data_IF_821820168358
#
_entry.id   IF_821820168358
#
_cell.length_a   1.000
_cell.length_b   1.000
_cell.length_c   1.000
_cell.angle_alpha   90.00
_cell.angle_beta   90.00
_cell.angle_gamma   90.00
#
_symmetry.space_group_name_H-M   'P 1'
#
loop_
_entity.id
_entity.type
_entity.pdbx_description
1 polymer ?
#
# COMPACT_ATOMS: atom_id res chain seq x y z
N UNK A 1 0.95 9.43 7.54
CA UNK A 1 1.30 8.69 8.13
C UNK A 1 -0.12 7.70 8.76
N UNK A 2 0.81 6.55 9.41
CA UNK A 2 -0.40 5.61 9.30
C UNK A 2 -0.47 5.43 11.04
N UNK A 3 -1.08 5.15 11.59
CA UNK A 3 -1.41 4.60 12.93
C UNK A 3 -1.18 3.28 13.76
N UNK A 4 -0.45 2.71 14.53
CA UNK A 4 -0.26 1.11 14.56
C UNK A 4 -0.66 0.90 16.23
N UNK A 5 -1.16 -0.38 16.47
CA UNK A 5 -1.58 -0.61 16.94
C UNK A 5 -0.79 -0.88 18.61
N UNK A 6 0.55 -1.11 18.60
CA UNK A 6 1.12 -1.16 19.41
C UNK A 6 1.53 0.60 20.12
N UNK A 7 0.78 1.50 19.87
CA UNK A 7 0.43 2.53 20.74
C UNK A 7 -0.80 2.50 21.52
N UNK A 8 -1.72 1.62 20.79
CA UNK A 8 -3.30 1.12 20.95
C UNK A 8 -2.83 0.22 22.64
N UNK A 9 -2.14 -0.69 22.46
CA UNK A 9 -1.57 -1.40 23.16
C UNK A 9 -1.24 -0.72 24.42
N UNK A 10 -0.34 0.07 24.22
CA UNK A 10 0.19 0.94 26.16
C UNK A 10 -1.02 1.50 26.09
N UNK A 11 -1.87 2.34 25.63
CA UNK A 11 -3.10 2.58 26.62
C UNK A 11 -3.79 1.80 27.79
N UNK A 12 -4.16 1.09 26.82
CA UNK A 12 -5.31 0.15 27.44
C UNK A 12 -4.58 -1.26 28.54
N UNK A 13 -3.13 -1.86 28.41
CA UNK A 13 -2.27 -2.31 29.06
C UNK A 13 -0.98 -2.13 29.79
N UNK A 14 -1.54 -1.53 30.99
CA UNK A 14 -0.13 -2.04 32.02
C UNK A 14 0.74 -2.98 31.63
N UNK A 15 1.00 -3.40 30.43
CA UNK A 15 1.27 -5.35 30.55
C UNK A 15 3.14 -4.61 30.06
N UNK A 16 4.00 -4.85 30.80
CA UNK A 16 5.16 -5.41 30.95
C UNK A 16 5.56 -6.41 30.83
N UNK A 17 4.45 -7.86 30.77
CA UNK A 17 4.39 -9.30 31.13
C UNK A 17 3.87 -9.70 29.62
N UNK A 18 4.14 -10.10 28.99
CA UNK A 18 4.25 -11.27 27.81
C UNK A 18 5.01 -11.40 26.27
N UNK A 19 6.20 -10.64 26.14
CA UNK A 19 6.24 -11.53 24.96
C UNK A 19 7.84 -11.94 24.76
N UNK A 20 8.59 -13.20 24.99
CA UNK A 20 9.78 -13.73 25.06
C UNK A 20 10.41 -12.98 23.60
N UNK A 21 11.55 -12.64 23.43
CA UNK A 21 12.27 -12.64 22.69
C UNK A 21 13.08 -11.18 22.07
N UNK A 22 14.48 -10.86 22.58
CA UNK A 22 15.33 -9.48 21.57
C UNK A 22 14.99 -8.45 22.51
N UNK A 23 16.05 -8.39 23.32
CA UNK A 23 16.38 -6.75 23.61
C UNK A 23 16.25 -5.81 22.75
N UNK A 24 16.71 -5.94 21.58
CA UNK A 24 16.87 -4.97 20.38
C UNK A 24 15.51 -4.79 19.50
N UNK A 25 14.51 -5.62 20.02
CA UNK A 25 13.15 -5.49 19.07
C UNK A 25 12.68 -5.09 19.75
N UNK A 26 12.53 -5.12 21.58
CA UNK A 26 12.42 -4.45 22.44
C UNK A 26 12.46 -2.91 22.50
N UNK A 27 13.71 -2.77 22.10
CA UNK A 27 14.25 -1.28 22.22
C UNK A 27 13.76 -0.26 21.10
N UNK A 28 13.56 -0.73 19.99
CA UNK A 28 12.97 -0.60 18.54
C UNK A 28 11.71 -0.31 18.54
N UNK A 29 10.81 -1.05 18.89
CA UNK A 29 9.59 -0.98 19.22
C UNK A 29 9.25 -0.20 20.20
N UNK A 30 9.85 0.20 21.31
CA UNK A 30 9.60 1.34 22.46
C UNK A 30 10.22 3.06 22.15
N UNK A 31 11.40 2.87 21.41
CA UNK A 31 11.80 3.84 20.41
C UNK A 31 10.48 4.43 19.42
N UNK A 32 10.30 3.94 18.66
CA UNK A 32 9.02 4.24 17.31
C UNK A 32 7.73 4.49 17.82
N UNK A 33 6.91 3.74 18.90
CA UNK A 33 6.07 3.73 19.62
C UNK A 33 6.16 5.44 20.39
N UNK A 34 7.13 6.10 21.01
CA UNK A 34 6.89 7.32 21.74
C UNK A 34 6.99 8.49 20.48
N UNK A 35 7.26 7.81 18.53
CA UNK A 35 7.44 9.24 17.79
C UNK A 35 6.35 8.76 17.46
N UNK A 36 4.64 8.04 17.68
CA UNK A 36 3.84 7.79 17.25
C UNK A 36 2.33 8.46 17.97
N UNK A 37 1.30 8.89 16.80
CA UNK A 37 0.76 9.49 18.22
C UNK A 37 -0.45 8.52 18.49
N UNK A 38 -0.81 9.18 19.99
CA UNK A 38 -1.66 8.33 20.20
C UNK A 38 -3.24 8.50 19.42
N UNK A 39 -4.13 6.86 19.54
CA UNK A 39 -5.64 7.06 19.30
C UNK A 39 -6.22 8.20 18.51
N UNK A 40 -6.31 8.90 19.92
CA UNK A 40 -7.00 10.44 19.80
C UNK A 40 -6.06 11.75 18.98
N UNK A 41 -4.59 11.22 19.28
CA UNK A 41 -4.03 12.71 18.43
C UNK A 41 -4.13 12.41 17.44
N UNK A 42 -4.37 10.90 16.76
CA UNK A 42 -4.54 11.06 15.30
C UNK A 42 -5.82 11.30 14.89
N UNK A 43 -6.84 11.34 15.14
CA UNK A 43 -8.26 11.66 15.13
C UNK A 43 -8.14 13.49 14.93
N UNK A 44 -8.21 14.14 16.08
CA UNK A 44 -7.34 15.41 16.43
C UNK A 44 -6.72 16.00 14.27
N UNK A 45 -6.02 15.06 14.41
CA UNK A 45 -4.84 15.49 13.08
C UNK A 45 -5.97 15.33 12.09
N UNK A 46 -6.45 14.31 12.07
CA UNK A 46 -7.50 13.63 10.70
C UNK A 46 -8.50 15.14 11.03
N UNK A 47 -9.75 15.49 11.74
CA UNK A 47 -9.98 16.72 12.04
C UNK A 47 -9.63 17.46 11.80
N UNK A 48 -8.28 18.21 12.28
CA UNK A 48 -7.48 19.25 12.18
C UNK A 48 -7.27 19.49 10.36
N UNK A 49 -6.66 18.27 10.03
CA UNK A 49 -6.27 18.30 8.53
C UNK A 49 -7.70 18.90 7.75
N UNK A 50 -8.91 17.89 8.27
CA UNK A 50 -10.51 18.17 6.96
C UNK A 50 -10.82 19.98 7.29
N UNK A 51 -10.31 19.97 8.33
CA UNK A 51 -11.07 22.04 8.43
C UNK A 51 -9.67 22.72 7.26
N UNK A 52 -8.73 22.02 6.95
CA UNK A 52 -7.89 23.24 6.40
C UNK A 52 -7.81 22.55 4.73
N UNK A 53 -8.47 21.42 3.92
CA UNK A 53 -7.84 21.16 2.81
C UNK A 53 -9.35 20.96 2.45
N UNK A 54 -9.59 20.75 1.07
CA UNK A 54 -10.97 20.45 0.04
C UNK A 54 -10.80 19.18 -0.09
N UNK A 55 -9.41 18.92 -0.17
CA UNK A 55 -8.98 17.39 -1.16
C UNK A 55 -9.47 16.20 0.12
N UNK A 56 -9.54 14.83 -0.77
CA UNK A 56 -10.06 14.00 0.57
C UNK A 56 -8.66 13.59 1.08
N UNK A 57 -9.28 13.30 2.25
CA UNK A 57 -7.93 12.54 3.52
C UNK A 57 -8.42 11.70 3.51
N UNK A 58 -7.70 10.46 3.09
CA UNK A 58 -7.44 8.67 3.28
C UNK A 58 -6.46 8.19 4.89
N UNK A 59 -7.12 7.96 5.68
CA UNK A 59 -6.89 7.59 6.98
C UNK A 59 -6.58 5.98 6.62
N UNK A 60 -4.92 5.99 6.99
CA UNK A 60 -4.42 4.90 6.95
C UNK A 60 -3.84 4.12 8.58
N UNK A 61 -4.78 3.10 8.65
CA UNK A 61 -4.75 2.26 9.81
C UNK A 61 -3.42 1.32 9.86
N UNK A 62 -2.87 0.49 10.95
CA UNK A 62 -2.33 -0.71 11.11
C UNK A 62 -2.30 -1.10 12.29
N UNK A 63 -2.99 -2.48 12.11
CA UNK A 63 -3.47 -3.20 13.56
C UNK A 63 -3.27 -4.93 13.18
N UNK A 64 -2.56 -5.18 14.17
CA UNK A 64 -1.86 -6.47 14.57
C UNK A 64 -3.22 -7.52 14.39
N UNK A 65 -4.31 -7.27 15.46
CA UNK A 65 -5.89 -7.76 16.08
C UNK A 65 -6.65 -7.53 15.46
N UNK A 66 -7.71 -8.53 14.74
CA UNK A 66 -8.78 -8.16 14.50
C UNK A 66 -10.03 -7.36 15.13
N UNK A 67 -9.89 -7.28 16.60
CA UNK A 67 -10.62 -6.87 16.94
C UNK A 67 -10.55 -5.05 16.76
N UNK A 68 -9.34 -4.79 17.05
CA UNK A 68 -8.98 -3.25 16.96
C UNK A 68 -9.15 -2.99 15.92
N UNK A 69 -9.09 -2.89 14.84
CA UNK A 69 -9.61 -2.76 13.51
C UNK A 69 -11.18 -1.99 13.81
N UNK A 70 -11.98 -2.48 14.11
CA UNK A 70 -13.56 -2.59 13.68
C UNK A 70 -13.66 -0.86 14.89
N UNK A 71 -13.00 -0.93 15.90
CA UNK A 71 -13.47 0.21 16.75
C UNK A 71 -12.13 0.98 16.63
N UNK A 72 -11.18 1.35 15.70
CA UNK A 72 -10.41 2.46 15.42
C UNK A 72 -10.77 2.87 13.85
N UNK A 73 -11.52 1.84 13.57
CA UNK A 73 -11.72 2.60 12.19
C UNK A 73 -13.19 3.41 12.30
N UNK A 74 -14.26 3.22 13.27
CA UNK A 74 -15.06 4.01 13.37
C UNK A 74 -14.88 5.22 14.44
N UNK A 75 -13.55 5.79 15.23
CA UNK A 75 -12.91 6.62 15.58
C UNK A 75 -12.37 7.19 14.59
N UNK A 76 -11.54 6.84 13.47
CA UNK A 76 -11.30 7.89 12.49
C UNK A 76 -12.35 7.97 11.05
N UNK A 77 -13.63 7.53 10.86
CA UNK A 77 -14.60 7.59 10.47
C UNK A 77 -14.94 9.12 11.03
N UNK A 78 -15.34 8.86 12.19
CA UNK A 78 -15.79 10.09 13.18
C UNK A 78 -15.38 11.42 13.47
N UNK A 79 -14.05 10.69 13.13
CA UNK A 79 -13.07 12.22 13.26
C UNK A 79 -13.15 13.43 11.64
N UNK A 80 -13.90 11.95 10.63
CA UNK A 80 -14.11 12.73 9.39
C UNK A 80 -13.23 12.34 7.91
N UNK A 81 -12.38 11.07 8.27
CA UNK A 81 -11.89 10.67 7.26
C UNK A 81 -12.60 10.50 5.67
N UNK A 82 -12.67 10.78 4.96
CA UNK A 82 -13.02 10.69 3.33
C UNK A 82 -13.37 9.20 2.92
N UNK A 83 -12.09 7.97 3.82
CA UNK A 83 -11.57 6.55 3.43
C UNK A 83 -10.82 6.39 4.18
N UNK A 84 -10.52 5.09 4.21
CA UNK A 84 -10.11 4.07 5.45
C UNK A 84 -8.90 3.34 4.20
N UNK A 85 -7.62 3.66 4.31
CA UNK A 85 -6.08 2.24 4.15
C UNK A 85 -6.05 1.65 4.98
N UNK A 86 -6.65 0.16 5.03
CA UNK A 86 -5.82 -0.81 5.95
C UNK A 86 -4.90 -1.41 5.97
N UNK A 87 -3.84 -1.36 6.43
CA UNK A 87 -2.34 -1.83 6.12
C UNK A 87 -2.20 -2.45 6.70
N UNK A 88 -2.45 -3.88 6.19
CA UNK A 88 -2.34 -5.12 6.89
C UNK A 88 -0.51 -5.31 6.75
N UNK A 89 0.18 -5.54 7.73
CA UNK A 89 1.10 -5.35 7.87
C UNK A 89 1.43 -7.61 8.22
N UNK A 90 1.74 -7.90 7.61
CA UNK A 90 1.66 -9.57 7.34
C UNK A 90 2.58 -10.13 6.84
N UNK A 91 3.78 -10.55 7.89
CA UNK A 91 4.82 -11.22 7.86
C UNK A 91 4.49 -12.85 8.32
N UNK A 92 4.09 -13.59 7.80
CA UNK A 92 3.68 -14.94 8.47
C UNK A 92 5.14 -15.75 8.07
N UNK A 93 5.69 -16.06 9.75
CA UNK A 93 6.81 -16.49 10.85
C UNK A 93 6.47 -18.15 10.88
N UNK A 94 4.98 -17.86 10.73
CA UNK A 94 4.90 -19.46 11.43
C UNK A 94 4.71 -20.36 10.83
N UNK A 95 5.59 -21.85 10.34
CA UNK A 95 5.74 -22.79 8.82
C UNK A 95 4.49 -23.73 9.23
N UNK A 96 3.43 -23.54 9.92
CA UNK A 96 2.06 -24.52 10.28
C UNK A 96 1.26 -23.62 9.13
N UNK A 97 1.01 -22.27 9.53
CA UNK A 97 0.09 -21.67 9.08
C UNK A 97 0.18 -21.63 7.24
N UNK A 98 -1.25 -21.79 6.36
CA UNK A 98 -1.31 -22.45 5.00
C UNK A 98 -1.90 -20.93 4.50
N UNK A 99 -1.22 -20.81 3.03
CA UNK A 99 -1.38 -19.62 2.73
C UNK A 99 -2.94 -19.29 2.69
N UNK A 100 -4.00 -20.38 2.98
CA UNK A 100 -5.58 -19.78 3.48
C UNK A 100 -5.77 -19.82 4.33
N UNK A 101 -4.95 -19.94 5.49
CA UNK A 101 -5.49 -19.32 6.98
C UNK A 101 -5.52 -18.17 6.70
N UNK A 102 -3.48 -17.38 6.10
CA UNK A 102 -3.15 -16.49 5.70
C UNK A 102 -3.99 -14.83 5.14
N UNK A 103 -4.55 -15.41 3.57
CA UNK A 103 -6.09 -15.04 3.21
C UNK A 103 -6.87 -15.03 3.57
N UNK A 104 -7.21 -15.71 4.46
CA UNK A 104 -8.48 -15.44 5.31
C UNK A 104 -8.84 -14.21 6.31
N UNK A 105 -7.47 -13.84 7.03
CA UNK A 105 -7.53 -13.13 7.94
C UNK A 105 -7.51 -11.66 7.35
N UNK A 106 -7.15 -11.47 5.62
CA UNK A 106 -7.41 -9.86 5.19
C UNK A 106 -9.05 -9.70 5.08
N UNK A 107 -9.72 -10.99 4.36
CA UNK A 107 -10.82 -11.39 4.44
C UNK A 107 -11.79 -11.17 5.32
N UNK A 108 -11.21 -11.45 7.42
CA UNK A 108 -12.23 -11.61 7.76
C UNK A 108 -11.92 -9.52 8.69
N UNK A 109 -10.45 -9.27 8.23
CA UNK A 109 -10.47 -7.97 8.54
C UNK A 109 -10.95 -6.85 7.75
N UNK A 110 -11.33 -7.15 6.34
CA UNK A 110 -12.15 -6.29 5.68
C UNK A 110 -13.71 -6.53 5.95
N UNK A 111 -14.16 -7.76 6.16
CA UNK A 111 -15.17 -7.64 6.58
C UNK A 111 -16.20 -7.36 7.93
N UNK A 112 -15.33 -7.06 9.40
CA UNK A 112 -15.19 -6.85 10.30
C UNK A 112 -15.29 -5.40 10.18
N UNK A 113 -14.21 -4.98 9.30
CA UNK A 113 -14.29 -3.59 9.13
C UNK A 113 -15.45 -2.78 8.39
N UNK A 114 -15.74 -3.33 7.66
CA UNK A 114 -17.25 -2.71 6.44
C UNK A 114 -18.00 -3.11 7.22
N UNK A 115 -18.23 -3.91 7.93
CA UNK A 115 -19.77 -3.86 8.51
C UNK A 115 -19.82 -2.80 9.61
N UNK A 116 -18.67 -2.36 10.08
CA UNK A 116 -18.60 -1.31 11.00
C UNK A 116 -18.62 0.90 10.25
N UNK A 117 -18.35 0.43 9.48
CA UNK A 117 -18.12 2.19 8.96
C UNK A 117 -18.79 1.96 7.47
N UNK A 118 -18.92 3.13 7.13
CA UNK A 118 -20.06 3.29 5.42
C UNK A 118 -18.78 4.32 4.77
N UNK A 119 -17.82 4.84 4.88
CA UNK A 119 -16.96 5.28 4.29
C UNK A 119 -16.16 4.40 3.34
N UNK A 120 -15.63 4.64 2.11
CA UNK A 120 -14.63 3.67 1.21
C UNK A 120 -13.61 2.85 1.96
N UNK A 121 -13.16 1.71 1.65
CA UNK A 121 -11.84 0.90 2.49
C UNK A 121 -11.07 0.88 0.78
N UNK A 122 -9.70 0.82 1.26
CA UNK A 122 -8.74 0.71 0.51
C UNK A 122 -7.81 -0.23 1.40
N UNK A 123 -7.79 -1.60 0.96
CA UNK A 123 -6.91 -2.55 1.14
C UNK A 123 -5.03 -2.71 1.04
N UNK A 124 -3.91 -2.43 1.70
CA UNK A 124 -2.66 -2.30 1.63
C UNK A 124 -1.92 -3.62 1.67
N UNK A 125 -1.52 -4.11 0.71
CA UNK A 125 -1.22 -5.74 0.11
C UNK A 125 0.58 -5.92 0.25
N UNK A 126 1.01 -6.66 1.03
CA UNK A 126 2.22 -7.40 0.46
C UNK A 126 2.40 -7.84 -1.29
N UNK A 127 3.97 -8.38 -1.72
CA UNK A 127 3.84 -8.53 -2.48
C UNK A 127 3.81 -10.51 -3.28
N UNK A 128 3.98 -11.00 -1.50
CA UNK A 128 3.88 -12.75 -1.52
C UNK A 128 2.85 -13.20 -1.80
N UNK A 129 2.03 -13.14 -2.46
CA UNK A 129 1.14 -14.23 -2.95
C UNK A 129 1.38 -15.03 -3.71
N UNK A 130 1.00 -16.58 -3.59
CA UNK A 130 0.84 -17.58 -4.38
C UNK A 130 -0.01 -17.57 -5.89
N UNK A 131 -1.10 -16.56 -5.43
CA UNK A 131 -1.49 -16.27 -7.09
C UNK A 131 -2.79 -15.30 -6.38
N UNK A 132 -1.54 -13.76 -6.82
CA UNK A 132 -2.58 -12.10 -6.35
C UNK A 132 -3.16 -11.97 -6.99
N UNK A 133 -3.86 -12.46 -8.82
CA UNK A 133 -4.89 -11.93 -8.96
C UNK A 133 -6.38 -12.68 -8.29
N UNK A 134 -5.61 -14.09 -7.80
CA UNK A 134 -7.01 -14.97 -7.52
C UNK A 134 -7.10 -14.16 -5.83
N UNK A 135 -5.98 -13.58 -5.42
CA UNK A 135 -6.22 -13.34 -3.60
C UNK A 135 -7.24 -11.54 -4.31
N UNK A 136 -6.68 -11.08 -5.28
CA UNK A 136 -7.27 -9.98 -5.08
C UNK A 136 -8.85 -9.86 -5.65
N UNK A 137 -9.17 -10.77 -6.68
CA UNK A 137 -10.76 -11.21 -6.63
C UNK A 137 -11.78 -11.55 -5.90
N UNK A 138 -10.95 -12.17 -4.79
CA UNK A 138 -11.56 -12.52 -3.61
C UNK A 138 -11.65 -11.74 -2.63
N UNK A 139 -11.18 -10.30 -2.64
CA UNK A 139 -11.17 -9.37 -1.93
C UNK A 139 -12.56 -8.29 -2.66
N UNK A 140 -12.21 -7.82 -4.21
CA UNK A 140 -13.34 -7.80 -4.72
C UNK A 140 -14.64 -8.29 -4.81
N UNK A 141 -14.70 -9.66 -4.70
CA UNK A 141 -16.13 -10.45 -4.54
C UNK A 141 -16.66 -10.37 -2.54
N UNK A 142 -15.86 -9.22 -1.91
CA UNK A 142 -15.89 -8.74 -0.55
C UNK A 142 -16.26 -7.33 -0.78
N UNK A 143 -16.50 -6.68 -1.63
CA UNK A 143 -17.08 -5.55 -1.71
C UNK A 143 -15.82 -4.69 -1.29
N UNK A 144 -14.02 -5.41 -1.86
CA UNK A 144 -13.39 -3.99 -1.30
C UNK A 144 -13.45 -2.63 -2.11
N UNK A 145 -13.19 -1.51 -2.19
CA UNK A 145 -13.56 -0.46 -2.73
C UNK A 145 -12.21 -0.07 -3.55
N UNK A 146 -11.11 -0.41 -2.85
CA UNK A 146 -9.58 -0.33 -3.60
C UNK A 146 -8.86 -1.34 -3.10
N UNK A 147 -7.90 -1.66 -4.02
CA UNK A 147 -6.56 -2.63 -3.79
C UNK A 147 -5.24 -1.27 -3.87
N UNK A 148 -4.29 -1.21 -2.38
CA UNK A 148 -3.36 -0.35 -2.39
C UNK A 148 -1.92 -1.67 -2.86
N UNK A 149 -1.27 -1.33 -3.83
CA UNK A 149 -0.16 -2.41 -4.13
C UNK A 149 1.14 -1.33 -4.29
N UNK A 150 2.35 -1.58 -3.82
CA UNK A 150 2.23 -2.68 -3.02
C UNK A 150 3.02 -1.92 -1.66
N UNK A 151 2.77 -2.78 0.03
CA UNK A 151 3.59 -2.63 1.10
C UNK A 151 5.13 -2.34 1.12
N UNK A 152 5.90 -2.04 1.76
CA UNK A 152 7.13 -2.13 1.89
C UNK A 152 7.44 -2.31 3.77
N UNK A 153 8.29 -3.36 3.28
CA UNK A 153 8.62 -3.95 5.21
C UNK A 153 9.80 -3.65 5.10
N UNK A 154 10.25 -3.18 6.32
CA UNK A 154 12.10 -3.30 6.83
C UNK A 154 12.48 -4.46 6.38
N UNK A 155 13.71 -5.11 6.18
CA UNK A 155 14.58 -5.75 5.73
C UNK A 155 15.70 -5.97 6.77
N UNK A 156 15.89 -6.96 7.17
CA UNK A 156 17.31 -7.84 7.81
C UNK A 156 18.48 -7.42 7.09
N UNK A 157 19.62 -6.92 7.61
CA UNK A 157 20.82 -6.79 7.05
C UNK A 157 21.69 -7.41 7.99
N UNK A 158 23.19 -7.79 7.23
CA UNK A 158 23.92 -8.35 8.64
C UNK A 158 25.45 -7.56 8.40
N UNK A 159 25.30 -6.82 9.67
CA UNK A 159 26.56 -6.20 9.85
C UNK A 159 28.08 -7.48 10.12
N UNK A 160 28.85 -7.80 8.75
CA UNK A 160 29.93 -8.76 8.90
C UNK A 160 31.07 -8.33 9.35
N UNK A 161 31.20 -7.39 9.92
CA UNK A 161 32.77 -6.60 11.29
C UNK A 161 31.86 -7.06 12.34
N UNK A 162 30.88 -7.05 12.59
CA UNK A 162 29.96 -6.98 14.40
C UNK A 162 29.58 -8.24 14.63
N UNK A 163 28.99 -9.21 13.80
CA UNK A 163 28.31 -10.04 13.05
C UNK A 163 27.01 -9.76 14.12
N UNK A 164 26.43 -9.15 13.62
CA UNK A 164 25.23 -8.02 14.31
C UNK A 164 24.01 -8.17 12.97
N UNK A 165 22.96 -8.25 13.45
CA UNK A 165 21.71 -8.23 12.60
C UNK A 165 21.75 -6.88 12.67
N UNK A 166 20.85 -5.87 11.22
CA UNK A 166 21.04 -4.46 11.43
C UNK A 166 19.43 -4.52 10.96
N UNK A 167 18.49 -3.95 11.15
CA UNK A 167 17.35 -3.82 10.08
C UNK A 167 17.71 -2.55 9.10
N UNK A 168 17.41 -2.51 7.97
CA UNK A 168 17.46 -1.80 7.23
C UNK A 168 15.95 -1.37 6.53
N UNK A 169 15.72 0.01 6.56
CA UNK A 169 15.15 0.93 5.97
C UNK A 169 15.42 1.53 4.81
N UNK A 170 15.41 1.01 3.35
CA UNK A 170 15.59 1.54 2.13
C UNK A 170 14.74 2.37 1.27
N UNK A 171 14.76 3.87 1.22
CA UNK A 171 13.87 4.55 0.23
C UNK A 171 14.03 3.66 -1.51
N UNK A 172 12.88 3.33 -1.75
CA UNK A 172 12.02 2.42 -2.64
C UNK A 172 13.52 3.23 -4.11
N UNK A 173 13.92 2.28 -5.08
CA UNK A 173 14.20 2.47 -6.38
C UNK A 173 13.33 3.16 -7.59
N UNK A 174 13.45 3.67 -8.28
CA UNK A 174 13.13 4.05 -9.97
C UNK A 174 12.47 2.51 -10.64
N UNK A 175 13.27 1.72 -10.13
CA UNK A 175 13.60 0.45 -11.07
C UNK A 175 12.38 -0.37 -10.76
N UNK A 176 11.88 -0.52 -9.38
CA UNK A 176 10.37 -1.21 -8.33
C UNK A 176 9.43 -1.02 -9.11
N UNK A 177 9.21 0.14 -9.99
CA UNK A 177 7.89 0.35 -10.64
C UNK A 177 7.47 -0.36 -11.94
N UNK A 178 8.56 -1.16 -12.75
CA UNK A 178 8.22 -2.29 -13.55
C UNK A 178 7.79 -3.50 -12.79
N UNK A 179 7.66 -4.08 -11.72
CA UNK A 179 6.70 -5.22 -10.94
C UNK A 179 5.06 -4.17 -10.65
N UNK A 180 5.27 -3.02 -10.57
CA UNK A 180 3.81 -2.52 -10.55
C UNK A 180 2.71 -2.95 -11.65
N UNK A 181 4.02 -2.17 -12.58
CA UNK A 181 3.35 -2.38 -13.78
C UNK A 181 2.64 -3.23 -14.06
N UNK A 182 3.40 -4.45 -14.42
CA UNK A 182 3.37 -5.98 -14.32
C UNK A 182 1.41 -6.40 -13.65
N UNK A 183 1.69 -6.23 -12.21
CA UNK A 183 0.78 -6.41 -11.72
C UNK A 183 -0.66 -5.27 -11.93
N UNK A 184 -0.52 -4.04 -11.99
CA UNK A 184 -2.01 -3.06 -12.70
C UNK A 184 -2.55 -3.33 -13.62
N UNK A 185 -1.87 -4.16 -14.63
CA UNK A 185 -2.52 -4.66 -16.48
C UNK A 185 -2.83 -5.67 -16.14
N UNK A 186 -2.20 -7.04 -15.10
CA UNK A 186 -2.74 -7.92 -14.98
C UNK A 186 -4.31 -8.05 -14.01
N UNK A 187 -4.33 -6.79 -13.26
CA UNK A 187 -5.28 -6.65 -12.33
C UNK A 187 -6.59 -5.80 -13.12
N UNK A 188 -6.10 -5.20 -13.74
CA UNK A 188 -7.07 -3.83 -14.33
C UNK A 188 -8.14 -4.76 -15.43
N UNK A 189 -8.92 -4.39 -15.52
CA UNK A 189 -10.28 -5.03 -16.03
C UNK A 189 -10.63 -6.36 -15.93
N UNK A 190 -9.86 -7.27 -14.94
CA UNK A 190 -10.65 -8.77 -14.09
C UNK A 190 -10.79 -7.86 -12.72
N UNK A 191 -11.30 -6.92 -11.96
CA UNK A 191 -11.57 -6.40 -11.05
C UNK A 191 -11.96 -5.09 -10.89
N UNK A 192 -13.35 -5.27 -10.24
CA UNK A 192 -14.17 -3.72 -10.21
C UNK A 192 -13.57 -3.01 -9.23
N UNK A 193 -12.62 -3.06 -7.92
CA UNK A 193 -12.06 -2.41 -7.18
C UNK A 193 -11.60 -1.23 -7.52
N UNK A 194 -10.70 -0.27 -7.12
CA UNK A 194 -10.18 0.47 -7.85
C UNK A 194 -8.63 0.21 -7.60
N UNK A 195 -7.17 0.68 -8.20
CA UNK A 195 -5.90 0.34 -7.89
C UNK A 195 -5.39 1.64 -7.97
N UNK A 196 -4.89 1.44 -6.71
CA UNK A 196 -3.61 2.35 -5.92
C UNK A 196 -2.25 2.00 -6.21
N UNK A 197 -1.54 2.54 -6.99
CA UNK A 197 0.09 1.97 -6.98
C UNK A 197 0.96 2.72 -6.35
N UNK A 198 1.69 2.32 -5.59
CA UNK A 198 2.67 2.90 -4.47
C UNK A 198 4.23 2.26 -4.71
N UNK A 199 5.04 2.66 -4.50
CA UNK A 199 6.56 2.21 -4.73
C UNK A 199 7.22 2.28 -5.74
N UNK A 200 8.30 2.76 -5.47
CA UNK A 200 9.28 2.98 -6.94
C UNK A 200 8.90 4.25 -8.39
N UNK A 201 7.56 4.99 -7.66
CA UNK A 201 6.98 6.35 -8.64
C UNK A 201 7.87 7.41 -7.94
N UNK A 202 9.08 7.41 -8.75
CA UNK A 202 9.87 8.74 -8.59
C UNK A 202 9.56 9.90 -10.00
N UNK A 203 9.02 9.55 -11.24
CA UNK A 203 8.43 10.58 -11.98
C UNK A 203 7.63 10.73 -12.51
N UNK A 204 7.41 11.60 -13.31
CA UNK A 204 6.05 12.17 -13.74
C UNK A 204 5.82 11.18 -14.84
N UNK A 205 6.67 10.35 -15.74
CA UNK A 205 6.69 9.56 -16.38
C UNK A 205 6.45 8.19 -15.86
N UNK A 206 6.78 8.12 -15.03
CA UNK A 206 6.11 6.85 -13.90
C UNK A 206 4.70 6.92 -13.47
N UNK A 207 4.23 8.07 -13.23
CA UNK A 207 3.03 8.07 -12.81
C UNK A 207 2.02 8.26 -13.85
N UNK A 208 2.68 8.75 -15.07
CA UNK A 208 1.60 8.36 -16.16
C UNK A 208 1.86 6.85 -16.94
N UNK A 209 2.80 6.33 -16.60
CA UNK A 209 2.97 4.45 -16.72
C UNK A 209 2.24 3.79 -16.09
N UNK A 210 1.98 4.03 -14.79
CA UNK A 210 0.88 3.35 -14.05
C UNK A 210 -0.63 3.89 -14.28
N UNK A 211 -0.87 5.28 -14.45
CA UNK A 211 -2.44 5.42 -15.37
C UNK A 211 -2.73 4.72 -16.54
N UNK A 212 -1.93 4.88 -17.64
CA UNK A 212 -1.83 4.44 -18.56
C UNK A 212 -2.08 2.66 -18.71
N UNK A 213 -1.23 2.18 -17.46
CA UNK A 213 -1.67 0.75 -16.84
C UNK A 213 -3.25 0.51 -16.58
N UNK A 214 -3.44 1.24 -16.07
CA UNK A 214 -5.32 1.32 -15.52
C UNK A 214 -5.13 1.51 -13.83
N UNK A 215 -4.26 2.08 -13.57
CA UNK A 215 -4.25 2.72 -11.51
C UNK A 215 -4.95 3.98 -11.89
N UNK A 216 -6.12 3.51 -10.61
CA UNK A 216 -6.68 4.98 -10.50
C UNK A 216 -6.48 6.21 -9.52
N UNK A 217 -5.18 5.51 -8.96
CA UNK A 217 -4.32 6.73 -8.27
C UNK A 217 -3.01 6.24 -8.11
N UNK A 218 -2.02 7.03 -7.54
CA UNK A 218 -0.76 6.72 -7.32
C UNK A 218 -0.41 7.91 -5.78
N UNK A 219 0.59 6.86 -5.31
CA UNK A 219 1.25 7.43 -3.66
C UNK A 219 2.45 7.43 -4.04
N UNK A 220 2.86 8.26 -3.23
CA UNK A 220 4.54 8.84 -3.63
C UNK A 220 4.88 9.38 -2.04
N UNK A 221 6.22 8.52 -1.74
CA UNK A 221 6.90 8.41 -0.69
C UNK A 221 8.49 8.61 -0.59
N UNK A 222 8.86 7.74 -1.35
CA UNK A 222 10.76 8.09 -1.71
C UNK A 222 10.81 9.00 -2.37
N UNK A 223 10.29 9.52 -3.23
CA UNK A 223 10.68 11.01 -4.03
C UNK A 223 10.44 11.87 -2.93
N UNK A 224 9.59 12.05 -2.54
CA UNK A 224 9.02 13.68 -1.83
C UNK A 224 10.23 13.64 -0.43
N UNK A 225 10.39 12.28 0.53
CA UNK A 225 11.34 12.48 1.08
C UNK A 225 13.15 12.75 0.94
N UNK A 226 13.04 12.53 -0.60
CA UNK A 226 14.50 13.08 -1.78
C UNK A 226 14.41 14.41 -1.82
N UNK A 227 13.22 14.91 -2.63
CA UNK A 227 13.59 15.69 -3.25
C UNK A 227 12.29 17.02 -2.94
N UNK A 228 11.81 16.66 -1.39
CA UNK A 228 10.43 17.55 -0.78
C UNK A 228 9.37 17.30 -1.29
N UNK A 229 8.56 18.20 -1.21
CA UNK A 229 6.70 18.87 -1.43
C UNK A 229 6.79 19.11 -2.43
N UNK A 230 7.50 19.89 -3.14
CA UNK A 230 7.60 20.78 -4.56
C UNK A 230 7.63 20.38 -5.68
N UNK A 231 8.57 19.09 -5.37
CA UNK A 231 7.70 17.88 -6.13
C UNK A 231 6.64 17.62 -7.29
N UNK A 232 5.78 17.65 -6.10
CA UNK A 232 4.36 17.37 -6.61
C UNK A 232 4.09 18.31 -7.92
N UNK A 233 3.94 19.65 -7.43
CA UNK A 233 4.00 20.60 -8.68
C UNK A 233 4.60 20.41 -9.31
N UNK A 234 5.77 20.10 -9.93
CA UNK A 234 6.55 19.72 -11.00
C UNK A 234 6.04 18.73 -11.78
N UNK A 235 5.65 17.46 -11.33
CA UNK A 235 5.36 16.50 -11.57
C UNK A 235 3.85 16.76 -12.19
N UNK A 236 3.23 17.15 -11.64
CA UNK A 236 1.75 17.73 -12.13
C UNK A 236 1.66 18.39 -13.31
N UNK A 237 2.66 19.39 -13.59
CA UNK A 237 3.15 20.27 -14.78
C UNK A 237 3.74 19.05 -15.93
N UNK A 238 4.50 18.24 -15.57
CA UNK A 238 4.99 17.62 -16.79
C UNK A 238 3.70 16.37 -17.19
N UNK A 239 2.97 15.96 -16.24
CA UNK A 239 1.77 15.11 -16.69
C UNK A 239 0.76 15.97 -17.66
N UNK A 240 0.16 17.43 -17.43
CA UNK A 240 -0.47 18.16 -18.08
C UNK A 240 0.14 18.46 -19.33
N UNK A 241 1.73 18.96 -19.44
CA UNK A 241 2.20 18.90 -20.42
C UNK A 241 2.48 17.71 -21.37
N UNK A 242 2.62 16.71 -20.93
CA UNK A 242 2.47 15.39 -21.99
C UNK A 242 1.11 14.76 -22.34
N UNK A 243 -0.21 15.76 -21.42
CA UNK A 243 -1.64 15.08 -21.71
C UNK A 243 -1.90 16.11 -22.91
N UNK A 244 -1.04 17.40 -23.30
CA UNK A 244 -1.18 18.22 -23.77
C UNK A 244 -0.62 17.92 -25.37
N UNK A 245 -0.05 17.13 -25.66
CA UNK A 245 1.21 16.64 -26.38
C UNK A 245 0.23 15.56 -27.00
N UNK A 246 -0.51 14.84 -26.70
CA UNK A 246 -1.60 13.98 -26.66
C UNK A 246 -2.47 14.47 -26.88
N UNK A 247 -3.37 15.15 -26.96
CA UNK A 247 -4.69 16.10 -26.88
C UNK A 247 -5.64 15.22 -26.37
N UNK A 248 -5.18 14.67 -24.95
CA UNK A 248 -5.62 14.46 -23.84
C UNK A 248 -6.61 15.98 -22.73
N UNK A 249 -7.54 15.27 -22.28
CA UNK A 249 -7.83 16.71 -21.85
C UNK A 249 -8.33 15.96 -19.96
N UNK A 250 -8.90 14.62 -19.52
CA UNK A 250 -8.57 14.17 -18.53
C UNK A 250 -8.11 12.50 -18.27
N UNK A 251 -8.38 12.72 -17.05
CA UNK A 251 -7.16 10.87 -16.77
C UNK A 251 -8.00 9.72 -17.18
N UNK A 252 -9.04 9.98 -17.61
CA UNK A 252 -9.77 8.82 -18.42
C UNK A 252 -10.12 8.71 -19.62
N UNK A 253 -9.28 9.66 -20.23
CA UNK A 253 -8.58 9.49 -21.54
C UNK A 253 -8.28 8.76 -22.25
N UNK A 254 -7.14 8.25 -21.34
CA UNK A 254 -5.86 7.38 -21.06
C UNK A 254 -5.97 6.41 -19.88
N UNK A 255 -6.58 6.14 -19.17
CA UNK A 255 -6.35 5.63 -18.11
C UNK A 255 -6.72 3.72 -18.75
N UNK A 256 -5.53 2.78 -18.43
CA UNK A 256 -5.66 1.71 -18.41
C UNK A 256 -5.90 1.30 -20.26
N UNK A 257 -5.85 2.74 -21.10
CA UNK A 257 -5.27 2.31 -22.95
C UNK A 257 -3.91 1.80 -23.24
N UNK A 258 -3.04 1.52 -21.96
CA UNK A 258 -1.80 0.21 -22.41
C UNK A 258 -1.89 -0.84 -21.46
N UNK A 259 -2.59 -1.37 -21.58
CA UNK A 259 -1.97 -3.04 -20.95
C UNK A 259 -2.17 -4.13 -21.65
N UNK A 260 -2.43 -5.65 -21.22
CA UNK A 260 -3.09 -6.87 -20.99
C UNK A 260 -4.70 -6.19 -22.18
N UNK A 261 -4.44 -6.70 -23.42
CA UNK A 261 -5.74 -6.16 -23.92
C UNK A 261 -6.79 -7.26 -23.86
N UNK A 262 -7.85 -7.63 -23.36
CA UNK A 262 -8.58 -8.56 -22.93
C UNK A 262 -8.86 -10.15 -23.68
N UNK A 263 -8.30 -9.72 -25.19
CA UNK A 263 -8.23 -10.81 -25.99
C UNK A 263 -6.72 -11.67 -25.85
N UNK A 264 -5.56 -11.27 -25.18
CA UNK A 264 -4.75 -11.99 -25.20
C UNK A 264 -4.51 -13.06 -23.32
N UNK A 265 -4.20 -13.90 -23.75
CA UNK A 265 -3.46 -14.66 -22.69
C UNK A 265 -2.24 -13.70 -21.99
N UNK A 266 -2.12 -13.14 -20.81
CA UNK A 266 -1.22 -12.59 -20.33
C UNK A 266 0.12 -13.37 -19.92
N UNK A 267 -0.15 -14.77 -19.47
CA UNK A 267 0.68 -15.70 -19.56
C UNK A 267 1.39 -15.72 -20.79
N UNK A 268 0.93 -16.17 -22.18
CA UNK A 268 1.51 -16.01 -22.99
C UNK A 268 2.49 -14.96 -23.43
N UNK A 269 1.77 -13.82 -23.17
CA UNK A 269 2.42 -12.57 -23.45
C UNK A 269 3.69 -11.93 -23.03
N UNK A 270 3.74 -12.85 -21.24
CA UNK A 270 4.71 -12.25 -20.38
C UNK A 270 5.96 -13.36 -20.59
N UNK A 271 5.60 -14.51 -21.51
CA UNK A 271 6.30 -15.99 -21.77
C UNK A 271 7.33 -14.98 -23.01
N UNK A 272 6.19 -14.22 -24.27
CA UNK A 272 7.01 -14.07 -25.22
C UNK A 272 8.08 -12.59 -24.74
N UNK A 273 7.57 -11.94 -23.68
CA UNK A 273 8.46 -10.80 -23.46
C UNK A 273 10.14 -11.37 -23.09
N UNK A 274 9.55 -12.52 -22.01
CA UNK A 274 10.77 -12.75 -21.23
C UNK A 274 11.98 -13.51 -22.67
N UNK A 275 11.28 -14.28 -23.91
CA UNK A 275 12.01 -14.40 -25.08
C UNK A 275 12.71 -14.03 -25.60
N UNK A 276 11.82 -12.31 -25.98
CA UNK A 276 12.46 -11.72 -27.06
C UNK A 276 13.64 -10.90 -25.91
N UNK A 277 13.95 -10.34 -24.91
CA UNK A 277 14.78 -10.03 -23.84
C UNK A 277 15.69 -10.88 -24.04
N UNK A 278 15.86 -11.86 -23.86
CA UNK A 278 16.74 -13.05 -23.95
C UNK A 278 17.50 -12.90 -25.11
N UNK A 279 16.85 -13.17 -26.31
CA UNK A 279 17.64 -12.81 -27.96
C UNK A 279 18.23 -11.50 -27.73
N UNK A 280 17.63 -10.49 -27.62
CA UNK A 280 18.46 -9.18 -27.33
C UNK A 280 19.73 -8.99 -26.33
N UNK A 281 19.66 -10.00 -25.99
CA UNK A 281 21.40 -9.87 -24.82
C UNK A 281 22.69 -10.85 -25.63
N UNK A 282 22.13 -11.87 -26.10
CA UNK A 282 22.68 -12.81 -27.28
C UNK A 282 22.80 -12.11 -28.46
#
# INVERSE_FOLDING_TARGET
KSMFEEVLAREDYGLYESAPYHPEAHDYLNAEIQLQYGPNDYCYLIAGMKKKVDIPVIASINSISAKWWAEFAVKVENAGADALELNVFSVPTDPKKNSAELEKMYFDILETVKSRVKIPIAMKIGRNFTSLPHFVSQLDKKDLDAIVMFNRFTEPDIDIHNLKMKTTFSFSSKEEINTLLRWVALLYGNISCDISATTGIHTSEGIIKLLLAGTSTVQLASALYKNGLGLIGEMLNDIEAWMRTYNLETIEDFKGRVGFAPEYDPEVYLRAQFMEKIRGIE
#
